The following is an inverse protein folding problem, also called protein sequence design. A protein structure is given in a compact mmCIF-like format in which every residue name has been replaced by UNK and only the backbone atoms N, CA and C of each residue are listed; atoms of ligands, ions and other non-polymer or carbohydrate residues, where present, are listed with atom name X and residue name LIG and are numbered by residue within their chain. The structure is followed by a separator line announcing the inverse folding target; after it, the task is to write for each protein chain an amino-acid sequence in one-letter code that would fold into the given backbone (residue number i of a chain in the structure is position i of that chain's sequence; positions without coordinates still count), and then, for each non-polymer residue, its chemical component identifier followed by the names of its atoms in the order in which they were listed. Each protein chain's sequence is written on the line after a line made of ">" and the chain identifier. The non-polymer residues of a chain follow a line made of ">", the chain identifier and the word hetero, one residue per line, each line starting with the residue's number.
data_IF_384196431113
#
_entry.id   IF_384196431113
#
_cell.length_a   1.000
_cell.length_b   1.000
_cell.length_c   1.000
_cell.angle_alpha   90.00
_cell.angle_beta   90.00
_cell.angle_gamma   90.00
#
_symmetry.space_group_name_H-M   'P 1'
#
loop_
_entity.id
_entity.type
_entity.pdbx_description
1 polymer ?
#
# COMPACT_ATOMS: atom_id res chain seq x y z
N UNK A 1 15.30 -3.23 15.50
CA UNK A 1 14.34 -3.14 15.97
C UNK A 1 13.37 -1.83 15.88
N UNK A 2 12.01 -2.36 15.50
CA UNK A 2 11.22 -0.94 15.60
C UNK A 2 11.49 0.02 16.65
N UNK A 3 11.44 1.38 16.42
CA UNK A 3 11.32 2.05 17.64
C UNK A 3 10.23 2.18 17.91
N UNK A 4 9.20 2.49 17.05
CA UNK A 4 7.68 2.24 17.41
C UNK A 4 7.49 1.49 18.24
N UNK A 5 8.14 0.10 18.45
CA UNK A 5 7.15 -0.55 19.56
C UNK A 5 7.74 -0.35 21.34
N UNK A 6 8.42 0.57 21.38
CA UNK A 6 9.44 1.13 22.43
C UNK A 6 7.66 2.09 23.05
N UNK A 7 7.01 2.58 21.97
CA UNK A 7 6.09 2.83 22.98
C UNK A 7 4.68 2.73 23.19
N UNK A 8 4.35 1.53 22.78
CA UNK A 8 3.34 0.52 22.92
C UNK A 8 3.42 -0.58 24.19
N UNK A 9 2.88 -0.04 25.32
CA UNK A 9 2.72 -0.93 26.13
C UNK A 9 2.00 -2.34 26.30
N UNK A 10 1.49 -2.71 25.19
CA UNK A 10 1.44 -4.24 24.75
C UNK A 10 1.41 -3.72 23.26
N UNK A 11 2.07 -4.46 22.68
CA UNK A 11 2.35 -4.25 21.13
C UNK A 11 1.07 -5.01 20.13
N UNK A 12 0.51 -6.03 21.30
CA UNK A 12 -1.10 -6.36 20.21
C UNK A 12 -2.25 -5.14 20.87
N UNK A 13 -2.31 -4.37 21.87
CA UNK A 13 -3.50 -3.88 21.53
C UNK A 13 -3.27 -2.71 21.22
N UNK A 14 -4.58 -1.65 21.01
CA UNK A 14 -4.41 -0.31 20.10
C UNK A 14 -4.56 0.65 21.05
N UNK A 15 -3.95 1.96 21.11
CA UNK A 15 -4.12 2.84 21.65
C UNK A 15 -4.55 4.16 21.09
N UNK A 16 -5.10 5.15 21.90
CA UNK A 16 -5.29 6.78 21.46
C UNK A 16 -3.72 7.02 21.28
N UNK A 17 -3.37 8.48 20.77
CA UNK A 17 -2.32 8.92 20.07
C UNK A 17 -2.00 9.60 21.42
N UNK A 18 -3.18 10.45 22.29
CA UNK A 18 -2.99 10.70 23.83
C UNK A 18 -2.24 9.75 24.88
N UNK A 19 -3.55 8.52 24.78
CA UNK A 19 -2.63 8.07 25.76
C UNK A 19 -1.18 7.17 25.50
N UNK A 20 -0.35 7.35 24.29
CA UNK A 20 0.78 7.03 23.76
C UNK A 20 1.78 7.84 24.37
N UNK A 21 1.32 9.12 24.10
CA UNK A 21 2.11 10.66 24.21
C UNK A 21 2.31 10.56 25.69
N UNK A 22 0.98 10.47 26.45
CA UNK A 22 1.45 10.61 27.75
C UNK A 22 2.05 9.50 28.86
N UNK A 23 2.18 8.41 28.10
CA UNK A 23 3.39 7.49 28.65
C UNK A 23 4.59 8.00 28.09
N UNK A 24 5.32 8.57 27.20
CA UNK A 24 5.86 8.43 26.67
C UNK A 24 7.02 10.03 27.37
N UNK A 25 6.08 10.66 27.75
CA UNK A 25 5.97 12.12 29.28
C UNK A 25 6.98 13.15 27.59
N UNK A 26 6.65 12.85 26.84
CA UNK A 26 7.35 13.26 25.06
C UNK A 26 5.75 14.32 24.46
N UNK A 27 5.69 15.25 25.33
CA UNK A 27 4.48 16.47 24.26
C UNK A 27 5.36 17.35 23.39
N UNK A 28 5.93 17.09 22.58
CA UNK A 28 6.65 17.67 21.85
C UNK A 28 6.71 17.33 20.15
N UNK A 29 7.08 18.29 19.09
CA UNK A 29 6.90 18.31 17.80
C UNK A 29 8.13 17.32 17.29
N UNK A 30 8.65 17.05 17.91
CA UNK A 30 9.93 15.66 17.45
C UNK A 30 8.88 14.44 17.48
N UNK A 31 8.39 14.18 18.67
CA UNK A 31 7.84 12.82 18.83
C UNK A 31 6.40 12.50 17.88
N UNK A 32 5.67 13.85 17.27
CA UNK A 32 4.95 13.53 16.57
C UNK A 32 5.09 13.65 15.20
N UNK A 33 7.01 14.27 14.45
CA UNK A 33 7.51 13.78 13.26
C UNK A 33 7.61 12.62 13.55
N UNK A 34 8.51 11.88 14.67
CA UNK A 34 8.62 10.33 14.55
C UNK A 34 7.58 9.42 13.99
N UNK A 35 6.26 9.58 14.80
CA UNK A 35 4.95 9.25 15.09
C UNK A 35 4.53 9.06 13.58
N UNK A 36 4.81 10.04 12.63
CA UNK A 36 4.84 10.05 11.17
C UNK A 36 5.52 9.35 10.34
N UNK A 37 6.76 9.36 10.84
CA UNK A 37 7.85 8.53 9.95
C UNK A 37 7.79 7.23 10.62
N UNK A 38 6.99 6.71 11.78
CA UNK A 38 6.90 5.45 12.11
C UNK A 38 5.81 4.77 11.25
N UNK A 39 4.62 5.85 10.70
CA UNK A 39 3.25 5.59 10.14
C UNK A 39 4.14 4.96 8.51
N UNK A 40 5.08 6.36 7.98
CA UNK A 40 5.38 6.16 6.89
C UNK A 40 6.11 4.81 6.61
N UNK A 41 7.03 4.53 7.19
CA UNK A 41 7.54 2.84 7.40
C UNK A 41 6.75 1.74 7.77
N UNK A 42 5.48 2.16 7.50
CA UNK A 42 4.48 1.03 7.97
C UNK A 42 4.95 0.21 9.10
N UNK A 43 5.33 1.21 9.97
CA UNK A 43 5.35 0.71 11.56
C UNK A 43 4.06 0.21 11.93
N UNK A 44 3.01 2.07 11.89
CA UNK A 44 2.07 1.84 12.48
C UNK A 44 0.95 1.78 11.46
N UNK A 45 -0.50 1.72 12.22
CA UNK A 45 -1.33 2.02 11.77
C UNK A 45 -2.61 2.29 11.99
N UNK A 46 -3.43 3.22 11.73
CA UNK A 46 -4.70 3.60 12.44
C UNK A 46 -6.10 3.05 11.96
N UNK A 47 -7.44 2.58 13.45
CA UNK A 47 -8.28 1.97 12.75
C UNK A 47 -9.39 2.31 11.75
N UNK A 48 -8.72 3.82 11.40
CA UNK A 48 -9.45 5.21 10.65
C UNK A 48 -8.54 5.94 9.44
N UNK A 49 -9.14 5.98 8.60
CA UNK A 49 -8.64 7.24 7.77
C UNK A 49 -8.46 8.68 8.43
N UNK A 50 -9.25 8.80 9.30
CA UNK A 50 -9.42 9.73 9.61
C UNK A 50 -8.14 11.27 9.96
N UNK A 51 -7.23 10.16 10.97
CA UNK A 51 -5.85 11.09 11.10
C UNK A 51 -4.90 11.35 9.98
N UNK A 52 -5.19 10.88 8.72
CA UNK A 52 -4.61 10.91 7.46
C UNK A 52 -5.01 12.14 6.85
N UNK A 53 -6.36 12.11 6.86
CA UNK A 53 -7.06 13.25 6.24
C UNK A 53 -6.83 14.66 7.20
N UNK A 54 -6.77 14.87 8.70
CA UNK A 54 -6.43 15.82 9.68
C UNK A 54 -5.42 15.60 8.93
N UNK A 55 -3.91 15.32 8.77
CA UNK A 55 -2.40 15.33 8.58
C UNK A 55 -2.34 15.99 7.55
N UNK A 56 -3.17 15.88 6.39
CA UNK A 56 -3.02 16.69 5.48
C UNK A 56 -3.51 17.73 5.35
N UNK A 57 -4.59 18.13 6.28
CA UNK A 57 -5.51 19.48 6.54
C UNK A 57 -4.23 20.44 7.39
N UNK A 58 -3.27 19.67 8.08
CA UNK A 58 -2.56 20.57 9.51
C UNK A 58 -1.15 20.48 9.09
N UNK A 59 -1.02 19.45 7.78
CA UNK A 59 0.57 19.05 7.23
C UNK A 59 1.49 18.24 8.35
N UNK A 60 0.48 17.33 8.62
CA UNK A 60 1.42 16.41 9.62
C UNK A 60 2.35 17.16 11.12
N UNK A 61 1.42 18.30 11.24
CA UNK A 61 2.17 19.01 12.08
C UNK A 61 0.73 19.09 13.32
N UNK A 62 1.90 19.31 14.41
CA UNK A 62 1.17 19.84 15.62
C UNK A 62 0.96 21.15 16.07
N UNK A 63 0.06 22.10 16.49
CA UNK A 63 0.28 23.35 16.79
C UNK A 63 -0.18 23.52 18.25
N UNK A 64 1.31 23.86 18.28
CA UNK A 64 1.72 24.22 19.99
C UNK A 64 0.45 25.07 20.20
N UNK A 65 0.04 24.88 21.28
CA UNK A 65 -1.27 25.60 22.05
C UNK A 65 -0.15 26.39 22.87
N UNK A 66 0.53 27.35 22.35
CA UNK A 66 1.62 28.18 23.50
C UNK A 66 1.05 29.84 22.23
N UNK A 67 0.46 29.78 22.93
CA UNK A 67 -0.65 31.75 22.53
C UNK A 67 -1.53 32.07 22.29
N UNK A 68 -2.69 31.98 23.08
CA UNK A 68 -3.84 32.40 23.04
C UNK A 68 -4.25 32.79 24.43
N UNK A 69 -3.55 33.42 25.68
CA UNK A 69 -4.30 34.26 26.52
C UNK A 69 -4.94 35.44 25.76
N UNK A 70 -6.38 34.78 25.29
CA UNK A 70 -7.28 35.77 25.44
C UNK A 70 -8.81 34.84 25.43
N UNK A 71 -9.35 35.10 25.89
CA UNK A 71 -11.13 35.17 26.23
C UNK A 71 -12.05 34.05 26.49
N UNK A 72 -12.70 33.74 27.59
CA UNK A 72 -13.68 33.05 27.60
C UNK A 72 -13.83 32.04 27.11
N UNK A 73 -14.22 30.97 28.28
CA UNK A 73 -15.23 29.99 28.11
C UNK A 73 -15.52 28.75 27.28
N UNK A 74 -14.75 28.57 26.25
CA UNK A 74 -14.93 26.81 25.77
C UNK A 74 -14.40 26.16 26.38
N UNK A 75 -15.31 25.54 27.31
CA UNK A 75 -14.87 23.66 27.51
C UNK A 75 -15.14 23.02 26.25
N UNK A 76 -13.58 23.59 25.72
CA UNK A 76 -12.86 22.78 24.80
C UNK A 76 -12.45 21.24 25.27
N UNK A 77 -12.76 20.06 24.72
CA UNK A 77 -12.25 19.34 24.50
C UNK A 77 -10.62 19.41 24.67
N UNK A 78 -9.72 19.07 25.34
CA UNK A 78 -8.14 19.12 24.64
C UNK A 78 -8.56 18.68 23.16
N UNK A 79 -7.61 19.23 22.33
CA UNK A 79 -7.65 19.33 20.78
C UNK A 79 -7.38 17.63 20.26
N UNK A 80 -8.15 16.98 20.10
CA UNK A 80 -7.86 15.46 19.84
C UNK A 80 -6.76 15.77 18.73
N UNK A 81 -5.19 15.65 19.13
CA UNK A 81 -4.20 15.85 18.49
C UNK A 81 -4.37 14.53 16.98
N UNK A 82 -4.50 13.51 16.87
CA UNK A 82 -4.96 12.62 16.05
C UNK A 82 -5.85 11.75 16.35
N UNK A 83 -7.09 11.17 15.71
CA UNK A 83 -8.56 10.16 16.07
C UNK A 83 -7.92 9.26 15.74
N UNK A 84 -8.61 7.98 16.25
CA UNK A 84 -8.68 6.78 16.13
C UNK A 84 -7.81 5.95 17.04
N UNK A 85 -7.75 4.81 16.82
CA UNK A 85 -7.20 3.83 17.78
C UNK A 85 -5.76 3.19 16.82
N UNK A 86 -4.68 3.77 17.30
CA UNK A 86 -3.22 3.13 16.78
C UNK A 86 -2.99 2.01 17.12
N UNK A 87 -2.49 1.21 16.52
CA UNK A 87 -1.61 0.09 17.01
C UNK A 87 -0.62 -0.46 15.82
N UNK A 88 0.40 -1.41 16.04
CA UNK A 88 1.63 -1.34 15.64
C UNK A 88 1.02 -2.44 14.14
N UNK A 89 1.90 -2.21 13.61
CA UNK A 89 1.53 -3.08 12.41
C UNK A 89 2.26 -4.25 12.67
N UNK A 90 2.29 -5.72 12.29
CA UNK A 90 2.47 -6.75 12.87
C UNK A 90 3.94 -6.54 12.03
N UNK A 91 4.60 -7.23 12.44
CA UNK A 91 6.32 -7.56 12.37
C UNK A 91 6.47 -8.70 11.70
N UNK A 92 6.20 -8.96 10.22
CA UNK A 92 6.48 -10.26 9.64
C UNK A 92 7.73 -11.18 10.36
N UNK A 93 7.34 -11.87 11.06
CA UNK A 93 8.59 -12.85 11.49
C UNK A 93 9.55 -13.34 10.21
N UNK A 94 10.63 -13.79 10.57
CA UNK A 94 11.46 -14.14 9.52
C UNK A 94 10.76 -15.60 9.11
N UNK A 95 10.10 -15.31 7.90
CA UNK A 95 9.41 -16.54 7.16
C UNK A 95 10.88 -17.47 6.84
N UNK A 96 10.65 -18.63 7.04
CA UNK A 96 11.20 -19.69 6.34
C UNK A 96 11.35 -19.76 4.38
N UNK A 97 11.83 -20.12 3.86
CA UNK A 97 11.84 -20.33 2.07
C UNK A 97 10.67 -20.36 2.11
N UNK A 98 9.83 -21.32 2.44
CA UNK A 98 8.79 -21.92 1.65
C UNK A 98 7.83 -21.08 2.46
N UNK A 99 7.31 -20.90 3.46
CA UNK A 99 6.02 -19.43 3.69
C UNK A 99 6.32 -18.42 3.09
N UNK A 100 8.00 -17.90 2.64
CA UNK A 100 7.96 -16.82 1.98
C UNK A 100 7.34 -17.15 0.57
N UNK A 101 7.45 -18.09 -0.14
CA UNK A 101 7.12 -18.74 -1.48
C UNK A 101 6.10 -18.44 -2.18
N UNK A 102 4.89 -19.17 -0.21
CA UNK A 102 3.46 -19.11 -0.71
C UNK A 102 2.83 -17.43 -0.60
N UNK A 103 3.37 -17.05 0.73
CA UNK A 103 3.28 -15.29 0.43
C UNK A 103 3.57 -14.57 -0.75
N UNK A 104 4.65 -14.69 -1.57
CA UNK A 104 4.80 -14.63 -2.68
C UNK A 104 4.05 -14.82 -3.48
N UNK A 105 3.67 -15.95 -3.87
CA UNK A 105 2.36 -16.52 -5.07
C UNK A 105 0.84 -15.36 -4.86
N UNK A 106 0.52 -15.37 -3.21
CA UNK A 106 -0.24 -14.55 -2.76
C UNK A 106 -0.30 -13.65 -3.22
N UNK A 107 0.49 -12.61 -3.77
CA UNK A 107 0.82 -11.18 -3.96
C UNK A 107 0.83 -11.34 -5.14
N UNK A 108 1.22 -12.57 -5.82
CA UNK A 108 0.81 -12.62 -7.30
C UNK A 108 -0.22 -13.01 -8.23
N UNK A 109 -1.07 -13.84 -6.42
CA UNK A 109 -2.85 -13.94 -6.88
C UNK A 109 -3.40 -12.52 -7.26
N UNK A 110 -3.35 -11.64 -5.97
CA UNK A 110 -3.67 -10.51 -6.18
C UNK A 110 -3.69 -9.45 -6.99
N UNK A 111 -2.01 -9.21 -7.47
CA UNK A 111 -1.57 -8.71 -8.52
C UNK A 111 -2.48 -8.95 -9.86
N UNK A 112 -2.61 -10.78 -10.55
CA UNK A 112 -3.04 -10.88 -11.14
C UNK A 112 -5.05 -10.89 -11.41
N UNK A 113 -5.44 -10.93 -10.29
CA UNK A 113 -7.17 -10.38 -10.25
C UNK A 113 -6.82 -8.93 -10.48
N UNK A 114 -6.22 -8.26 -9.98
CA UNK A 114 -5.97 -6.52 -9.85
C UNK A 114 -6.37 -6.09 -11.59
N UNK A 115 -5.21 -6.55 -12.86
CA UNK A 115 -4.41 -6.73 -13.32
C UNK A 115 -4.80 -7.53 -15.05
N UNK A 116 -5.87 -8.29 -14.54
CA UNK A 116 -6.01 -9.59 -15.42
C UNK A 116 -4.84 -10.22 -16.41
N UNK A 117 -3.44 -10.02 -16.21
CA UNK A 117 -2.82 -10.43 -16.11
C UNK A 117 -1.34 -9.56 -15.98
N UNK A 118 0.02 -10.20 -15.60
CA UNK A 118 1.19 -9.59 -14.87
C UNK A 118 2.51 -9.53 -15.86
N UNK A 119 3.27 -8.74 -16.27
CA UNK A 119 4.53 -8.25 -16.41
C UNK A 119 5.72 -7.47 -15.52
N UNK A 120 6.94 -7.58 -16.02
CA UNK A 120 7.82 -7.19 -15.03
C UNK A 120 7.43 -5.56 -14.88
N UNK A 121 6.79 -4.71 -15.96
CA UNK A 121 6.18 -2.89 -15.41
C UNK A 121 5.66 -3.01 -14.42
N UNK A 122 4.42 -3.94 -14.56
CA UNK A 122 3.21 -4.14 -13.80
C UNK A 122 3.40 -4.10 -12.07
N UNK A 123 4.35 -5.20 -11.76
CA UNK A 123 5.40 -5.73 -10.47
C UNK A 123 5.89 -4.21 -10.20
N UNK A 124 7.07 -3.66 -11.18
CA UNK A 124 7.46 -2.55 -10.68
C UNK A 124 6.65 -1.45 -10.16
N UNK A 125 5.39 -1.20 -10.90
CA UNK A 125 4.73 -0.56 -10.45
C UNK A 125 4.12 -0.40 -8.64
N UNK A 126 3.64 -1.73 -8.45
CA UNK A 126 3.25 -1.72 -7.51
C UNK A 126 4.01 -1.09 -6.03
N UNK A 127 5.45 -0.95 -6.61
CA UNK A 127 6.44 -0.74 -5.50
C UNK A 127 6.10 -1.47 -3.89
N UNK A 128 5.90 -2.60 -4.03
CA UNK A 128 5.84 -3.38 -2.57
C UNK A 128 6.58 -3.91 -1.83
N UNK A 129 6.72 -3.28 -0.58
CA UNK A 129 7.77 -3.75 0.50
C UNK A 129 7.03 -4.54 1.17
N UNK A 130 8.07 -5.17 1.43
CA UNK A 130 8.22 -6.96 2.31
C UNK A 130 9.36 -6.73 3.31
N UNK A 131 9.27 -6.88 4.45
CA UNK A 131 10.50 -7.33 5.41
C UNK A 131 11.12 -6.11 5.62
N UNK A 132 10.45 -4.87 5.28
CA UNK A 132 11.36 -3.78 4.78
C UNK A 132 12.75 -3.91 3.94
N UNK A 133 11.91 -4.70 3.03
CA UNK A 133 12.48 -4.25 1.54
C UNK A 133 12.06 -4.57 0.35
N UNK A 134 12.17 -4.10 -0.52
CA UNK A 134 10.90 -3.90 -2.14
C UNK A 134 11.37 -5.16 -2.31
N UNK A 135 10.44 -5.68 -2.74
CA UNK A 135 9.55 -6.55 -3.81
C UNK A 135 10.10 -6.33 -5.13
N UNK A 136 10.45 -7.71 -5.29
CA UNK A 136 11.24 -7.65 -6.77
C UNK A 136 10.79 -8.08 -7.97
N UNK A 137 10.91 -7.95 -9.02
CA UNK A 137 10.44 -9.00 -10.11
C UNK A 137 10.51 -10.01 -10.13
N UNK A 138 12.33 -10.27 -9.41
CA UNK A 138 12.88 -11.43 -9.33
C UNK A 138 12.26 -12.68 -8.16
N UNK A 139 11.36 -11.72 -7.29
CA UNK A 139 11.03 -12.93 -6.56
C UNK A 139 9.15 -13.01 -6.99
N UNK A 140 8.41 -12.11 -7.57
CA UNK A 140 7.54 -12.49 -8.46
C UNK A 140 7.80 -13.35 -9.36
N UNK A 141 8.39 -13.49 -10.42
CA UNK A 141 8.68 -14.48 -11.63
C UNK A 141 9.46 -15.43 -10.76
N UNK A 142 9.96 -15.99 -9.76
CA UNK A 142 10.16 -17.35 -9.12
C UNK A 142 8.43 -17.55 -8.88
N UNK A 143 8.13 -16.98 -8.46
CA UNK A 143 6.44 -17.12 -7.92
C UNK A 143 5.90 -17.75 -9.42
N UNK A 144 5.62 -16.80 -10.16
CA UNK A 144 5.00 -17.04 -11.57
C UNK A 144 5.76 -18.40 -12.09
N UNK A 145 6.84 -18.52 -12.22
CA UNK A 145 7.42 -20.10 -12.74
C UNK A 145 6.90 -21.57 -12.26
N UNK A 146 6.97 -21.28 -10.72
CA UNK A 146 6.40 -22.27 -9.63
C UNK A 146 4.74 -22.70 -9.86
N UNK A 147 4.06 -21.29 -9.89
CA UNK A 147 3.01 -21.28 -10.06
C UNK A 147 2.25 -21.73 -11.76
N UNK A 148 3.12 -21.23 -12.74
CA UNK A 148 3.14 -22.14 -14.17
C UNK A 148 3.28 -23.33 -14.00
N UNK A 149 4.21 -24.16 -13.47
CA UNK A 149 4.23 -25.59 -13.29
C UNK A 149 3.48 -26.42 -12.53
N UNK A 150 2.90 -25.35 -11.86
CA UNK A 150 1.47 -26.05 -11.30
C UNK A 150 -0.08 -25.89 -12.15
N UNK A 151 0.04 -25.49 -12.86
CA UNK A 151 -0.68 -24.62 -13.91
C UNK A 151 -1.91 -24.03 -13.60
N UNK A 152 -1.37 -22.95 -12.61
CA UNK A 152 -2.10 -22.21 -11.89
C UNK A 152 -2.45 -20.46 -13.02
N UNK A 153 -0.43 -21.03 -13.82
CA UNK A 153 -0.93 -19.60 -14.89
C UNK A 153 -0.39 -20.36 -15.82
N UNK A 154 -0.52 -19.61 -17.26
CA UNK A 154 0.25 -19.61 -18.58
C UNK A 154 0.97 -18.83 -18.57
N UNK A 155 2.19 -18.81 -19.33
CA UNK A 155 3.05 -17.86 -19.68
C UNK A 155 3.40 -17.68 -21.27
N UNK A 156 3.68 -16.54 -21.81
CA UNK A 156 3.03 -15.86 -23.37
C UNK A 156 3.52 -14.88 -23.31
N UNK A 157 3.37 -14.19 -24.71
CA UNK A 157 3.09 -13.34 -25.16
C UNK A 157 2.05 -12.89 -25.72
N UNK A 158 0.95 -12.33 -24.86
CA UNK A 158 -0.69 -12.04 -25.22
C UNK A 158 -0.85 -10.61 -25.84
N UNK A 159 0.15 -9.30 -25.42
CA UNK A 159 0.11 -8.54 -25.96
C UNK A 159 1.37 -8.16 -26.45
N UNK A 160 1.31 -7.90 -28.21
CA UNK A 160 2.41 -7.31 -28.83
C UNK A 160 3.48 -6.23 -28.08
N UNK A 161 3.39 -5.32 -28.19
CA UNK A 161 3.55 -4.11 -27.31
C UNK A 161 4.29 -4.06 -26.00
N UNK A 162 4.32 -5.41 -25.42
CA UNK A 162 4.75 -5.94 -24.13
C UNK A 162 6.35 -7.05 -24.81
N UNK A 163 7.41 -6.40 -24.48
CA UNK A 163 8.33 -7.02 -24.70
C UNK A 163 8.74 -8.29 -23.55
N UNK A 164 8.62 -8.05 -22.16
CA UNK A 164 8.87 -8.79 -21.43
C UNK A 164 7.61 -9.71 -21.29
N UNK A 165 8.36 -11.06 -20.40
CA UNK A 165 7.20 -12.24 -20.70
C UNK A 165 6.07 -12.03 -19.33
N UNK A 166 4.75 -12.12 -20.22
CA UNK A 166 3.52 -11.90 -19.51
C UNK A 166 3.24 -13.25 -18.95
N UNK A 167 2.00 -12.94 -18.24
CA UNK A 167 1.51 -14.19 -17.30
C UNK A 167 0.16 -13.39 -17.25
N UNK A 168 -0.59 -15.01 -17.27
CA UNK A 168 -2.39 -14.74 -17.28
C UNK A 168 -2.82 -15.95 -16.79
N UNK A 169 -3.86 -16.08 -15.79
CA UNK A 169 -4.47 -17.19 -15.38
C UNK A 169 -5.08 -17.90 -16.62
N UNK A 170 -5.81 -19.29 -16.43
CA UNK A 170 -6.42 -20.18 -17.29
C UNK A 170 -7.75 -19.15 -17.84
N UNK A 171 -8.49 -18.49 -16.95
CA UNK A 171 -9.38 -18.16 -17.04
C UNK A 171 -9.86 -16.84 -17.22
N UNK A 172 -9.04 -16.13 -17.24
CA UNK A 172 -8.41 -14.62 -18.08
C UNK A 172 -8.34 -14.71 -19.31
N UNK A 173 -7.24 -16.26 -20.18
CA UNK A 173 -7.03 -16.43 -21.03
C UNK A 173 -8.14 -17.16 -21.54
N UNK A 174 -8.84 -17.44 -21.58
CA UNK A 174 -10.35 -18.07 -21.91
C UNK A 174 -10.85 -16.79 -22.28
N UNK A 175 -10.95 -16.08 -21.48
CA UNK A 175 -11.75 -14.58 -21.54
C UNK A 175 -10.87 -13.58 -22.74
N UNK A 176 -9.84 -13.95 -23.06
CA UNK A 176 -9.03 -13.12 -24.09
C UNK A 176 -9.84 -13.64 -25.67
N UNK A 177 -9.41 -15.09 -25.38
CA UNK A 177 -9.54 -16.07 -26.59
C UNK A 177 -10.86 -15.53 -27.33
N UNK A 178 -12.43 -15.49 -25.97
CA UNK A 178 -13.23 -15.54 -26.84
C UNK A 178 -13.65 -14.46 -27.48
N UNK A 179 -13.06 -13.75 -27.06
CA UNK A 179 -13.22 -12.10 -27.95
C UNK A 179 -14.31 -11.31 -27.14
N UNK A 180 -14.56 -11.58 -26.27
CA UNK A 180 -16.09 -11.18 -25.68
C UNK A 180 -15.82 -9.05 -24.84
N UNK A 181 -14.50 -8.96 -25.65
CA UNK A 181 -14.67 -7.53 -25.11
C UNK A 181 -14.69 -6.61 -26.09
N UNK A 182 -16.59 -6.99 -26.94
CA UNK A 182 -17.40 -6.30 -26.91
C UNK A 182 -17.90 -5.62 -26.17
N UNK A 183 -17.26 -4.62 -25.80
CA UNK A 183 -17.70 -4.13 -24.94
C UNK A 183 -18.05 -2.87 -25.34
N UNK A 184 -18.29 -1.18 -24.91
CA UNK A 184 -18.64 0.08 -24.95
C UNK A 184 -17.26 0.41 -24.66
N UNK A 185 -16.79 1.16 -25.31
CA UNK A 185 -15.59 2.29 -25.21
C UNK A 185 -16.18 2.53 -23.97
N UNK A 186 -14.79 2.06 -23.19
CA UNK A 186 -14.70 3.33 -21.52
C UNK A 186 -13.35 4.13 -21.49
N UNK A 187 -13.76 5.26 -20.77
CA UNK A 187 -12.57 6.18 -20.18
C UNK A 187 -12.25 5.41 -18.64
N UNK A 188 -10.84 5.41 -18.72
CA UNK A 188 -10.57 5.42 -17.47
C UNK A 188 -9.41 6.06 -16.90
N UNK A 189 -9.03 6.90 -15.62
CA UNK A 189 -8.53 7.35 -15.29
C UNK A 189 -7.08 6.82 -15.28
N UNK A 190 -6.44 7.56 -15.76
CA UNK A 190 -4.49 6.90 -15.81
C UNK A 190 -3.79 7.16 -14.63
N UNK A 191 -4.51 7.72 -13.24
CA UNK A 191 -4.46 7.33 -11.82
C UNK A 191 -4.91 6.20 -11.42
N UNK A 192 -6.24 5.56 -11.98
CA UNK A 192 -6.97 4.67 -11.36
C UNK A 192 -5.86 3.29 -10.91
N UNK A 193 -6.06 2.54 -10.15
CA UNK A 193 -4.76 2.58 -9.30
C UNK A 193 -4.93 0.57 -10.41
N UNK A 194 -6.24 0.00 -10.66
CA UNK A 194 -6.57 -0.89 -11.59
C UNK A 194 -6.13 -0.26 -13.13
N UNK A 195 -5.86 0.47 -13.45
CA UNK A 195 -5.81 1.32 -15.03
C UNK A 195 -4.47 0.49 -15.59
N UNK A 196 -3.71 -0.28 -16.36
CA UNK A 196 -2.73 -1.24 -16.85
C UNK A 196 -1.91 -0.69 -17.62
N UNK A 197 -2.47 0.82 -18.23
CA UNK A 197 -2.16 1.85 -18.84
C UNK A 197 -2.00 2.83 -17.69
N UNK A 198 -1.15 4.00 -18.23
CA UNK A 198 -0.97 5.02 -17.20
C UNK A 198 0.65 5.23 -16.88
N UNK A 199 1.25 5.76 -15.79
CA UNK A 199 2.16 5.88 -15.48
C UNK A 199 3.64 5.15 -16.11
N UNK A 200 3.37 3.88 -16.32
CA UNK A 200 4.44 2.54 -16.24
C UNK A 200 4.13 1.69 -17.55
N UNK A 201 2.92 1.37 -18.52
CA UNK A 201 2.92 0.97 -19.10
C UNK A 201 2.76 1.63 -20.37
N UNK A 202 4.43 2.23 -21.75
CA UNK A 202 3.18 3.07 -22.91
C UNK A 202 2.82 1.71 -24.05
N UNK A 203 1.85 2.37 -24.46
CA UNK A 203 0.90 1.90 -25.47
C UNK A 203 1.35 3.06 -26.71
N UNK A 204 1.72 2.37 -27.39
CA UNK A 204 2.25 3.68 -28.60
C UNK A 204 0.92 4.39 -29.32
N UNK A 205 -0.01 3.33 -29.37
CA UNK A 205 -1.17 3.92 -30.15
C UNK A 205 -2.65 4.20 -29.53
N UNK A 206 -2.06 4.46 -28.17
CA UNK A 206 -3.59 4.84 -27.22
C UNK A 206 -3.67 6.34 -27.10
N UNK A 207 -4.78 7.10 -27.64
CA UNK A 207 -5.26 8.25 -27.62
C UNK A 207 -5.25 8.99 -26.37
N UNK A 208 -4.03 9.78 -26.15
CA UNK A 208 -3.71 10.44 -24.69
C UNK A 208 -4.17 11.13 -24.94
N UNK A 209 -5.49 11.67 -24.43
CA UNK A 209 -5.77 13.21 -24.05
C UNK A 209 -4.96 14.00 -23.06
N UNK A 210 -4.45 14.89 -23.48
CA UNK A 210 -3.97 15.85 -22.91
C UNK A 210 -4.73 16.67 -21.67
N UNK A 211 -4.75 16.77 -20.66
CA UNK A 211 -5.30 17.48 -19.72
C UNK A 211 -4.66 18.82 -20.30
#
# INVERSE_FOLDING_TARGET
>A
ESTAAAWFPDPQASYRYEQVVDKQGSTGADFNEQWWQAVWRGELTSDSVEPLIQGLERKFSIESTSNHLSSRRKIGRPGRTWSGYWHLTPTTLPMDPVTRLEADKDLVRLLLDRYGFLNRDLVLRENLQRDAKSWRWRDAFRALRIMELAGEVFSGQFFEALSTPQFITPRNFLTLQSNQAQGENFWISALDPVAPTGLSIKWDDLPQRRQ
#
